data_IF_662940589728
#
_entry.id   IF_662940589728
#
_cell.length_a   1.000
_cell.length_b   1.000
_cell.length_c   1.000
_cell.angle_alpha   90.00
_cell.angle_beta   90.00
_cell.angle_gamma   90.00
#
_symmetry.space_group_name_H-M   'P 1'
#
loop_
_entity.id
_entity.type
_entity.pdbx_description
1 polymer ?
#
# COMPACT_ATOMS: atom_id res chain seq x y z
N UNK A 1 17.37 -6.40 12.52
CA UNK A 1 16.63 -5.01 12.48
C UNK A 1 15.38 -5.58 12.43
N UNK A 2 14.58 -4.58 13.65
CA UNK A 2 13.43 -4.28 14.52
C UNK A 2 12.29 -4.01 13.33
N UNK A 3 11.23 -4.64 13.04
CA UNK A 3 10.47 -4.37 12.12
C UNK A 3 9.01 -3.91 12.78
N UNK A 4 8.33 -2.97 12.88
CA UNK A 4 6.70 -2.45 12.96
C UNK A 4 5.85 -3.09 12.22
N UNK A 5 5.20 -3.54 12.05
CA UNK A 5 4.02 -4.08 11.45
C UNK A 5 2.59 -3.42 11.92
N UNK A 6 1.83 -2.71 11.58
CA UNK A 6 0.32 -1.91 12.00
C UNK A 6 -0.59 -2.35 11.03
N UNK A 7 -1.08 -2.68 11.57
CA UNK A 7 -3.00 -2.05 10.90
C UNK A 7 -3.78 -1.01 11.88
N UNK A 8 -3.93 0.51 10.86
CA UNK A 8 -4.97 1.51 11.66
C UNK A 8 -6.03 1.11 12.26
N UNK A 9 -6.95 0.84 13.13
CA UNK A 9 -7.97 0.87 13.44
C UNK A 9 -9.06 1.88 13.07
N UNK A 10 -8.75 3.25 12.75
CA UNK A 10 -8.82 4.33 12.47
C UNK A 10 -9.95 4.36 11.60
N UNK A 11 -10.57 5.77 11.05
CA UNK A 11 -11.42 5.67 9.76
C UNK A 11 -10.07 6.19 9.02
N UNK A 12 -10.20 5.94 7.45
CA UNK A 12 -9.28 6.57 6.53
C UNK A 12 -8.50 7.59 6.82
N UNK A 13 -9.58 8.67 6.80
CA UNK A 13 -8.54 10.08 7.21
C UNK A 13 -8.61 10.32 7.90
N UNK A 14 -8.53 9.46 9.21
CA UNK A 14 -7.42 9.91 10.60
C UNK A 14 -6.34 9.08 10.38
N UNK A 15 -5.65 8.47 9.20
CA UNK A 15 -4.88 7.44 8.97
C UNK A 15 -3.18 7.84 9.45
N UNK A 16 -3.26 9.19 8.86
CA UNK A 16 -2.24 10.23 9.43
C UNK A 16 -2.15 10.30 10.99
N UNK A 17 -2.86 10.47 11.80
CA UNK A 17 -3.10 10.80 13.18
C UNK A 17 -2.18 9.34 14.06
N UNK A 18 -2.97 8.15 12.88
CA UNK A 18 -2.12 7.08 13.91
C UNK A 18 -0.67 6.89 13.75
N UNK A 19 -0.41 6.84 12.56
CA UNK A 19 0.51 6.64 12.05
C UNK A 19 1.79 7.74 12.72
N UNK A 20 1.44 9.02 12.83
CA UNK A 20 2.38 10.34 13.24
C UNK A 20 2.65 9.77 15.07
N UNK A 21 1.67 9.46 15.77
CA UNK A 21 1.83 8.92 16.98
C UNK A 21 2.79 7.85 17.63
N UNK A 22 2.19 6.94 16.12
CA UNK A 22 3.36 5.68 15.99
C UNK A 22 4.69 5.61 16.07
N UNK A 23 5.14 6.47 14.94
CA UNK A 23 6.85 7.10 14.61
C UNK A 23 7.37 8.08 15.88
N UNK A 24 6.47 8.35 16.37
CA UNK A 24 6.92 9.85 17.59
C UNK A 24 7.37 8.82 18.88
N UNK A 25 6.05 7.69 19.11
CA UNK A 25 6.16 6.91 20.13
C UNK A 25 7.67 5.91 20.07
N UNK A 26 7.87 5.53 19.18
CA UNK A 26 8.45 4.53 18.51
C UNK A 26 10.08 5.35 17.90
N UNK A 27 10.41 6.57 17.98
CA UNK A 27 11.23 7.16 17.69
C UNK A 27 12.16 7.09 15.92
N UNK A 28 11.00 6.31 15.02
CA UNK A 28 11.14 6.42 13.74
C UNK A 28 10.90 7.44 12.97
N UNK A 29 12.10 7.70 11.88
CA UNK A 29 12.32 8.87 10.54
C UNK A 29 11.00 8.02 9.77
N UNK A 30 10.59 9.58 9.43
CA UNK A 30 8.86 8.85 8.04
C UNK A 30 10.00 8.13 6.81
N UNK A 31 11.08 8.78 6.56
CA UNK A 31 11.50 7.83 5.31
C UNK A 31 12.14 6.54 5.77
N UNK A 32 11.48 6.17 7.34
CA UNK A 32 11.38 4.51 7.24
C UNK A 32 10.25 4.05 7.58
N UNK A 33 9.27 4.62 7.13
CA UNK A 33 7.91 4.36 7.48
C UNK A 33 7.38 3.88 5.90
N UNK A 34 7.07 2.45 5.78
CA UNK A 34 6.07 1.93 4.07
C UNK A 34 4.99 1.92 4.05
N UNK A 35 3.88 1.96 3.69
CA UNK A 35 2.58 2.57 3.58
C UNK A 35 1.99 1.31 2.64
N UNK A 36 1.60 0.19 2.78
CA UNK A 36 1.09 -0.46 1.59
C UNK A 36 -0.79 -0.03 1.10
N UNK A 37 -1.48 0.55 0.70
CA UNK A 37 -2.41 0.82 0.06
C UNK A 37 -3.34 0.51 -1.01
N UNK A 38 -4.37 0.07 -1.29
CA UNK A 38 -5.08 0.28 -2.53
C UNK A 38 -4.91 1.49 -3.35
N UNK A 39 -5.05 1.00 -4.59
CA UNK A 39 -5.41 1.87 -6.15
C UNK A 39 -5.99 1.42 -7.15
N UNK A 40 -6.86 2.19 -7.58
CA UNK A 40 -8.08 1.53 -8.68
C UNK A 40 -7.45 2.09 -10.02
N UNK A 41 -5.98 3.07 -9.73
CA UNK A 41 -5.87 2.98 -10.89
C UNK A 41 -4.50 1.66 -11.93
N UNK A 42 -3.95 0.95 -10.89
CA UNK A 42 -3.33 -0.13 -11.14
C UNK A 42 -4.21 -1.27 -11.07
N UNK A 43 -4.03 -2.11 -12.47
CA UNK A 43 -4.99 -3.80 -12.64
C UNK A 43 -4.65 -4.56 -11.13
N UNK A 44 -5.70 -4.93 -11.23
CA UNK A 44 -6.04 -6.42 -10.22
C UNK A 44 -4.74 -7.23 -10.29
N UNK A 45 -3.88 -7.00 -9.29
CA UNK A 45 -3.20 -8.16 -9.03
C UNK A 45 -1.62 -7.72 -9.55
N UNK A 46 -1.65 -6.62 -9.88
CA UNK A 46 -0.33 -5.23 -10.01
C UNK A 46 -0.19 -4.76 -8.92
N UNK A 47 1.73 -4.73 -8.75
CA UNK A 47 1.64 -3.37 -7.69
C UNK A 47 3.24 -2.82 -7.91
N UNK A 48 2.89 -1.02 -7.38
CA UNK A 48 3.86 -0.12 -7.43
C UNK A 48 4.20 0.42 -6.38
N UNK A 49 5.85 -0.23 -5.93
CA UNK A 49 6.25 0.32 -5.02
C UNK A 49 6.89 1.73 -5.28
N UNK A 50 6.58 2.95 -4.47
CA UNK A 50 7.69 4.23 -4.68
C UNK A 50 7.80 4.71 -3.51
N UNK A 51 8.94 5.51 -3.57
CA UNK A 51 9.37 6.67 -2.73
C UNK A 51 8.64 8.16 -2.95
N UNK A 52 7.73 8.70 -1.89
CA UNK A 52 6.98 9.53 -2.27
C UNK A 52 5.90 9.69 -2.99
N UNK A 53 5.53 11.06 -3.69
CA UNK A 53 4.61 10.66 -5.04
C UNK A 53 3.48 11.39 -4.00
N UNK A 54 2.56 11.40 -5.73
CA UNK A 54 1.32 11.72 -5.28
C UNK A 54 0.07 11.30 -4.46
N UNK A 55 -0.85 12.01 -3.98
CA UNK A 55 -1.84 10.56 -2.89
C UNK A 55 -2.95 10.29 -4.12
N UNK A 56 -3.35 10.87 -4.93
CA UNK A 56 -3.92 10.61 -6.03
C UNK A 56 -5.40 10.42 -5.55
N UNK A 57 -5.57 11.41 -4.81
CA UNK A 57 -7.24 11.28 -4.19
C UNK A 57 -7.57 10.12 -3.22
N UNK A 58 -6.22 9.31 -2.72
CA UNK A 58 -6.51 8.35 -1.36
C UNK A 58 -6.68 9.42 -0.70
N UNK A 59 -7.67 9.16 0.50
CA UNK A 59 -8.07 9.72 1.16
C UNK A 59 -6.85 9.41 2.36
N UNK A 60 -6.47 8.06 2.91
CA UNK A 60 -5.57 7.77 3.52
C UNK A 60 -4.16 8.52 3.79
N UNK A 61 -3.76 8.24 2.31
CA UNK A 61 -2.48 8.70 1.92
C UNK A 61 -2.67 10.72 2.01
N UNK A 62 -3.65 11.26 1.78
CA UNK A 62 -3.53 12.53 2.03
C UNK A 62 -3.60 12.60 3.53
N UNK A 63 -3.99 12.23 4.28
CA UNK A 63 -4.08 12.33 5.78
C UNK A 63 -2.78 11.96 6.41
N UNK A 64 -2.06 10.70 5.89
CA UNK A 64 -0.83 10.58 6.31
C UNK A 64 0.22 11.67 5.79
N UNK A 65 0.30 12.35 4.50
CA UNK A 65 1.27 12.78 4.00
C UNK A 65 1.13 14.73 4.72
N UNK A 66 -0.46 14.63 4.92
CA UNK A 66 -0.63 16.07 6.27
C UNK A 66 0.06 16.00 7.34
N UNK A 67 -0.16 14.91 7.71
CA UNK A 67 0.64 14.52 9.51
C UNK A 67 2.24 14.48 9.38
N UNK A 68 2.70 13.39 8.47
CA UNK A 68 4.43 12.96 8.50
C UNK A 68 4.99 13.24 7.02
N UNK A 69 4.45 14.25 6.06
CA UNK A 69 5.02 14.61 4.99
C UNK A 69 4.92 13.43 4.02
N UNK A 70 5.81 13.83 2.72
CA UNK A 70 5.66 13.15 1.56
C UNK A 70 6.58 11.85 1.58
N UNK A 71 7.75 12.35 2.28
CA UNK A 71 8.85 11.70 2.66
C UNK A 71 9.07 10.25 3.24
N UNK A 72 7.99 9.06 2.46
CA UNK A 72 7.94 7.72 3.01
C UNK A 72 7.65 6.77 1.77
N UNK A 73 7.61 5.37 2.11
CA UNK A 73 7.61 4.76 1.07
C UNK A 73 6.09 4.23 0.82
N UNK A 74 5.70 3.92 -0.43
CA UNK A 74 4.42 3.49 -1.06
C UNK A 74 4.67 2.26 -1.73
N UNK A 75 3.46 1.69 -1.49
CA UNK A 75 3.36 0.10 -2.31
C UNK A 75 1.84 -0.09 -2.26
N UNK A 76 1.61 0.72 -3.56
CA UNK A 76 0.29 0.85 -4.20
C UNK A 76 -0.23 -1.08 -5.05
N UNK A 77 -1.18 -1.74 -4.07
CA UNK A 77 -1.67 -2.40 -4.68
C UNK A 77 -2.70 -2.54 -5.49
N UNK A 78 -2.89 -2.98 -6.82
CA UNK A 78 -3.84 -2.71 -7.77
C UNK A 78 -5.43 -3.35 -7.31
N UNK A 79 -6.36 -2.86 -7.26
CA UNK A 79 -7.84 -3.20 -6.73
C UNK A 79 -8.41 -3.16 -8.55
N UNK A 80 -7.66 -2.22 -9.53
CA UNK A 80 -8.47 -2.02 -10.53
C UNK A 80 -9.67 -1.22 -10.10
N UNK A 81 -9.88 -0.39 -12.01
CA UNK A 81 -11.81 0.32 -11.49
C UNK A 81 -12.94 -0.46 -11.86
N UNK A 82 -13.71 -0.01 -11.36
CA UNK A 82 -15.32 -0.59 -11.52
C UNK A 82 -15.49 0.10 -13.02
N UNK A 83 -16.37 -0.70 -14.08
CA UNK A 83 -17.13 -0.78 -14.81
C UNK A 83 -17.65 1.06 -14.93
N UNK A 84 -18.18 1.07 -14.00
CA UNK A 84 -18.78 2.59 -13.82
C UNK A 84 -18.24 3.44 -12.75
N UNK A 85 -18.13 4.65 -13.25
CA UNK A 85 -17.36 5.31 -11.96
C UNK A 85 -18.20 5.99 -11.04
N UNK A 86 -19.38 6.17 -10.44
CA UNK A 86 -20.65 6.06 -9.69
C UNK A 86 -20.37 4.57 -8.99
N UNK A 87 -19.60 3.59 -8.74
CA UNK A 87 -19.42 2.65 -8.31
C UNK A 87 -18.17 2.80 -7.50
N UNK A 88 -17.25 3.73 -7.97
CA UNK A 88 -15.62 3.47 -7.44
C UNK A 88 -15.66 3.21 -5.91
N UNK A 89 -16.56 3.99 -5.22
CA UNK A 89 -16.26 4.32 -3.68
C UNK A 89 -17.17 2.62 -3.31
N UNK A 90 -17.85 1.93 -3.64
CA UNK A 90 -18.20 0.96 -2.94
C UNK A 90 -17.60 -0.34 -3.69
N UNK A 91 -17.05 0.09 -4.75
CA UNK A 91 -15.66 -1.18 -5.29
C UNK A 91 -14.53 -1.18 -4.47
N UNK A 92 -13.82 0.18 -3.96
CA UNK A 92 -13.18 -0.12 -2.91
C UNK A 92 -13.29 -0.50 -2.06
N UNK A 93 -14.56 -0.14 -1.08
CA UNK A 93 -15.12 -0.85 0.20
C UNK A 93 -15.66 -2.58 -0.06
N UNK A 94 -16.24 -3.16 -1.11
CA UNK A 94 -16.69 -3.96 -0.49
C UNK A 94 -15.59 -5.01 -1.31
N UNK A 95 -15.98 -6.64 -0.29
CA UNK A 95 -15.21 -7.75 -0.40
C UNK A 95 -15.26 -8.32 -1.92
N UNK A 96 -13.85 -8.51 -1.80
CA UNK A 96 -13.12 -9.10 -2.72
C UNK A 96 -14.05 -10.81 -3.07
N UNK A 97 -14.47 -10.92 -4.40
CA UNK A 97 -15.21 -12.22 -5.20
C UNK A 97 -13.90 -13.64 -4.79
N UNK A 98 -14.47 -14.55 -4.45
CA UNK A 98 -13.52 -16.20 -4.67
C UNK A 98 -12.20 -16.14 -5.17
N UNK A 99 -12.41 -15.70 -6.64
CA UNK A 99 -10.94 -15.82 -7.48
C UNK A 99 -10.14 -14.54 -7.15
N UNK A 100 -10.75 -13.27 -6.87
CA UNK A 100 -9.90 -12.46 -6.69
C UNK A 100 -9.25 -12.25 -5.31
N UNK A 101 -9.83 -13.36 -4.56
CA UNK A 101 -9.59 -13.37 -2.95
C UNK A 101 -7.72 -15.00 -3.13
N UNK A 102 -8.16 -15.17 -3.98
CA UNK A 102 -6.69 -16.41 -4.21
C UNK A 102 -5.59 -15.16 -4.73
N UNK A 103 -5.52 -14.49 -5.42
CA UNK A 103 -4.74 -13.42 -6.42
C UNK A 103 -4.45 -12.40 -5.15
N UNK A 104 -5.39 -11.74 -4.42
CA UNK A 104 -4.92 -11.50 -3.41
C UNK A 104 -3.79 -12.09 -2.26
N UNK A 105 -4.47 -13.01 -2.51
CA UNK A 105 -3.08 -13.93 -1.29
C UNK A 105 -1.91 -14.51 -1.50
N UNK A 106 -2.24 -14.61 -2.98
CA UNK A 106 -0.58 -14.42 -3.89
C UNK A 106 -0.33 -13.44 -4.19
N UNK A 107 -0.42 -12.39 -4.19
CA UNK A 107 0.17 -11.12 -3.95
C UNK A 107 0.84 -11.13 -2.60
N UNK A 108 -0.34 -11.08 -1.28
CA UNK A 108 0.29 -10.99 -0.15
C UNK A 108 1.55 -11.80 0.42
N UNK A 109 1.52 -12.91 -0.45
CA UNK A 109 2.87 -14.13 -0.05
C UNK A 109 3.98 -13.55 -0.93
N UNK A 110 3.68 -12.89 -2.34
CA UNK A 110 4.74 -12.54 -2.89
C UNK A 110 5.40 -11.34 -2.27
N UNK A 111 4.49 -10.52 -1.72
CA UNK A 111 5.22 -9.15 -0.64
C UNK A 111 5.89 -9.24 0.52
N UNK A 112 5.12 -10.23 1.38
CA UNK A 112 5.91 -11.10 1.90
C UNK A 112 7.30 -11.82 2.16
N UNK A 113 7.85 -12.72 1.01
CA UNK A 113 9.07 -13.20 0.87
C UNK A 113 9.78 -12.35 0.04
N UNK A 114 9.54 -10.59 -0.23
CA UNK A 114 10.30 -10.17 -0.96
C UNK A 114 10.56 -8.27 0.53
N UNK A 115 10.01 -8.44 0.93
CA UNK A 115 9.98 -7.19 2.68
C UNK A 115 11.73 -7.25 2.70
N UNK A 116 12.63 -7.84 2.61
CA UNK A 116 13.64 -7.63 2.71
C UNK A 116 14.48 -6.34 1.43
N UNK A 117 13.76 -6.70 0.54
CA UNK A 117 14.13 -5.73 -0.87
C UNK A 117 13.16 -4.71 -0.36
N UNK A 118 12.04 -4.29 0.56
CA UNK A 118 11.55 -2.71 -0.02
C UNK A 118 12.37 -2.29 1.85
N UNK A 119 13.02 -3.35 2.64
CA UNK A 119 13.66 -2.24 3.65
C UNK A 119 14.71 -1.91 3.15
N UNK A 120 15.62 -2.51 2.43
CA UNK A 120 16.74 -2.19 1.58
C UNK A 120 16.66 -0.87 0.66
N UNK A 121 15.09 -0.53 0.44
CA UNK A 121 14.70 0.65 -0.18
C UNK A 121 15.08 0.41 -1.84
N UNK A 122 14.94 -0.78 -2.39
CA UNK A 122 15.06 -1.19 -3.77
C UNK A 122 13.26 -1.11 -4.55
N UNK A 123 12.90 -0.08 -4.63
CA UNK A 123 11.29 -0.19 -4.92
C UNK A 123 11.48 -0.08 -6.32
N UNK A 124 11.87 -0.08 -7.17
CA UNK A 124 11.76 -0.71 -8.44
C UNK A 124 12.23 -2.19 -8.55
N UNK A 125 13.04 -3.16 -7.55
CA UNK A 125 13.24 -4.00 -8.22
C UNK A 125 12.37 -4.83 -7.33
N UNK A 126 12.07 -4.16 -6.25
CA UNK A 126 10.64 -5.14 -5.49
C UNK A 126 9.30 -5.03 -6.33
N UNK A 127 8.93 -3.83 -6.80
CA UNK A 127 8.06 -4.01 -7.95
C UNK A 127 8.24 -4.76 -9.16
N UNK A 128 9.47 -5.24 -9.66
CA UNK A 128 9.58 -5.83 -10.82
C UNK A 128 9.57 -7.27 -10.47
N UNK A 129 10.04 -7.40 -9.40
CA UNK A 129 10.33 -8.94 -9.02
C UNK A 129 8.48 -9.54 -8.62
N UNK A 130 7.76 -9.02 -7.96
CA UNK A 130 6.53 -9.06 -7.57
C UNK A 130 6.02 -9.27 -8.77
N UNK A 131 6.00 -8.38 -9.66
CA UNK A 131 4.55 -8.45 -10.60
C UNK A 131 5.22 -9.53 -11.57
N UNK A 132 6.16 -9.87 -11.70
CA UNK A 132 6.88 -10.75 -12.70
C UNK A 132 6.37 -12.32 -11.31
N UNK A 133 6.85 -12.72 -10.72
CA UNK A 133 6.27 -13.56 -9.63
C UNK A 133 4.82 -14.10 -9.94
N UNK A 134 3.50 -12.57 -10.23
CA UNK A 134 2.61 -12.96 -10.58
C UNK A 134 2.24 -13.57 -11.73
N UNK A 135 2.94 -12.88 -12.58
CA UNK A 135 2.76 -12.63 -14.00
C UNK A 135 3.29 -14.21 -15.17
N UNK A 136 4.22 -14.79 -13.93
CA UNK A 136 4.79 -15.86 -14.01
C UNK A 136 3.92 -17.34 -14.06
N UNK A 137 2.98 -17.53 -13.17
CA UNK A 137 1.89 -18.19 -12.80
C UNK A 137 0.92 -18.59 -14.21
#
# INVERSE_FOLDING_TARGET
KKVYAIKPLTFMNNSGVCIKELIEYFKIDAKNVIVFHDDIDIDLGKIKAKFGGSSAGHNGIESIDKFIGKDYSRVRVGIGKPEEKTKVSNHVLDDFAENEEEKIKDITDNIVKLVPTLINKEMDLFSSKVNQNLNGI
#
